data_IF_972916223378
#
_entry.id   IF_972916223378
#
_cell.length_a   1.000
_cell.length_b   1.000
_cell.length_c   1.000
_cell.angle_alpha   90.00
_cell.angle_beta   90.00
_cell.angle_gamma   90.00
#
_symmetry.space_group_name_H-M   'P 1'
#
loop_
_entity.id
_entity.type
_entity.pdbx_description
1 polymer ?
#
# COMPACT_ATOMS: atom_id res chain seq x y z
N UNK A 1 -3.89 23.83 6.95
CA UNK A 1 -3.31 21.77 7.38
C UNK A 1 -4.45 21.33 6.96
N UNK A 2 -5.81 20.70 8.02
CA UNK A 2 -6.48 19.96 7.58
C UNK A 2 -7.30 19.55 5.93
N UNK A 3 -7.02 21.29 5.49
CA UNK A 3 -7.44 21.60 4.32
C UNK A 3 -6.83 20.91 3.14
N UNK A 4 -5.28 21.17 3.52
CA UNK A 4 -4.32 20.20 2.69
C UNK A 4 -4.06 18.54 2.74
N UNK A 5 -4.35 18.73 4.12
CA UNK A 5 -4.24 17.02 4.28
C UNK A 5 -5.55 16.26 3.42
N UNK A 6 -7.13 16.83 3.35
CA UNK A 6 -7.87 16.58 2.21
C UNK A 6 -7.53 16.57 1.09
N UNK A 7 -7.04 17.23 0.63
CA UNK A 7 -6.37 17.39 -0.66
C UNK A 7 -5.66 16.10 -1.05
N UNK A 8 -4.16 16.20 -0.28
CA UNK A 8 -3.10 15.18 -0.39
C UNK A 8 -4.04 13.64 0.31
N UNK A 9 -3.54 13.67 0.92
CA UNK A 9 -3.62 11.53 1.80
C UNK A 9 -5.73 11.74 1.48
N UNK A 10 -6.33 12.01 1.99
CA UNK A 10 -7.78 12.09 1.76
C UNK A 10 -8.23 12.24 0.19
N UNK A 11 -7.46 12.29 -0.72
CA UNK A 11 -8.02 12.82 -1.99
C UNK A 11 -6.70 12.30 -3.11
N UNK A 12 -5.98 12.89 -3.61
CA UNK A 12 -5.05 12.56 -4.46
C UNK A 12 -4.29 11.21 -4.24
N UNK A 13 -4.13 11.12 -3.06
CA UNK A 13 -3.69 9.63 -2.98
C UNK A 13 -4.18 8.59 -3.14
N UNK A 14 -5.62 8.80 -2.55
CA UNK A 14 -6.66 7.71 -2.53
C UNK A 14 -7.10 7.48 -4.12
N UNK A 15 -7.31 8.45 -4.74
CA UNK A 15 -7.93 8.58 -6.71
C UNK A 15 -6.45 7.86 -7.37
N UNK A 16 -5.30 8.35 -6.67
CA UNK A 16 -3.94 7.18 -7.40
C UNK A 16 -4.00 5.75 -7.16
N UNK A 17 -3.98 5.85 -5.85
CA UNK A 17 -4.04 4.11 -5.24
C UNK A 17 -5.11 3.03 -6.25
N UNK A 18 -6.29 4.13 -6.58
CA UNK A 18 -7.56 3.33 -6.95
C UNK A 18 -7.61 3.04 -8.39
N UNK A 19 -6.69 4.04 -8.89
CA UNK A 19 -6.08 4.30 -10.68
C UNK A 19 -5.16 3.07 -10.41
N UNK A 20 -3.93 3.13 -9.67
CA UNK A 20 -2.64 1.86 -10.02
C UNK A 20 -3.62 0.73 -10.08
N UNK A 21 -4.72 0.26 -9.03
CA UNK A 21 -5.01 -1.36 -8.74
C UNK A 21 -5.68 -1.09 -10.03
N UNK A 22 -6.46 -0.34 -10.75
CA UNK A 22 -7.43 -0.45 -11.92
C UNK A 22 -6.14 -0.87 -13.42
N UNK A 23 -5.33 0.08 -13.20
CA UNK A 23 -4.05 0.05 -13.93
C UNK A 23 -3.46 -1.80 -13.93
N UNK A 24 -3.20 -1.97 -13.02
CA UNK A 24 -2.50 -3.18 -12.64
C UNK A 24 -2.95 -4.46 -13.15
N UNK A 25 -4.33 -4.54 -12.90
CA UNK A 25 -5.54 -5.11 -13.17
C UNK A 25 -5.22 -5.15 -14.62
N UNK A 26 -5.05 -4.65 -15.65
CA UNK A 26 -5.17 -4.19 -17.00
C UNK A 26 -4.10 -4.43 -18.28
N UNK A 27 -2.88 -4.52 -17.24
CA UNK A 27 -1.20 -5.04 -17.99
C UNK A 27 -1.68 -6.51 -18.70
N UNK A 28 -0.88 -5.84 -19.52
CA UNK A 28 -0.97 -7.41 -20.83
C UNK A 28 0.37 -7.35 -21.13
N UNK A 29 1.36 -8.88 -21.55
CA UNK A 29 2.16 -8.41 -22.35
C UNK A 29 2.47 -8.19 -23.28
N UNK A 30 4.23 -7.71 -23.62
CA UNK A 30 3.65 -6.46 -24.61
C UNK A 30 4.54 -7.97 -26.10
N UNK A 31 4.16 -8.87 -25.55
CA UNK A 31 5.33 -10.04 -26.82
C UNK A 31 4.14 -10.10 -27.86
N UNK A 32 2.66 -9.69 -27.73
CA UNK A 32 2.33 -9.31 -29.22
C UNK A 32 2.29 -8.40 -29.77
N UNK A 33 2.94 -7.21 -29.49
CA UNK A 33 2.84 -6.00 -30.34
C UNK A 33 3.59 -6.03 -31.22
N UNK A 34 2.90 -5.51 -32.20
CA UNK A 34 3.50 -5.66 -34.01
C UNK A 34 4.35 -5.37 -34.34
N UNK A 35 4.73 -4.02 -33.51
CA UNK A 35 5.09 -3.14 -33.95
C UNK A 35 6.08 -2.43 -32.56
N UNK A 36 7.62 -2.64 -32.31
CA UNK A 36 8.19 -2.46 -30.96
C UNK A 36 8.39 -0.77 -31.02
N UNK A 37 8.96 -0.10 -31.70
CA UNK A 37 8.52 1.30 -32.09
C UNK A 37 7.39 2.10 -31.30
N UNK A 38 6.32 1.52 -31.52
CA UNK A 38 4.81 2.17 -30.98
C UNK A 38 4.98 2.33 -29.63
N UNK A 39 5.67 1.49 -28.81
CA UNK A 39 6.33 1.68 -27.64
C UNK A 39 6.84 2.97 -27.08
N UNK A 40 7.78 3.59 -28.11
CA UNK A 40 7.69 5.01 -27.64
C UNK A 40 7.38 5.72 -26.85
N UNK A 41 7.53 6.25 -25.74
CA UNK A 41 6.34 7.12 -25.23
C UNK A 41 5.52 6.69 -24.52
N UNK A 42 5.46 4.88 -24.09
CA UNK A 42 4.28 4.29 -23.52
C UNK A 42 5.55 4.15 -22.10
N UNK A 43 4.62 4.10 -21.16
CA UNK A 43 4.91 3.77 -19.14
C UNK A 43 4.48 1.78 -19.94
N UNK A 44 5.96 1.45 -19.32
CA UNK A 44 6.08 -0.18 -19.23
C UNK A 44 6.16 -0.73 -17.66
N UNK A 45 5.71 -1.94 -17.29
CA UNK A 45 6.30 -2.24 -16.06
C UNK A 45 7.30 -3.74 -16.51
N UNK A 46 8.72 -3.46 -16.34
CA UNK A 46 9.45 -4.34 -16.62
C UNK A 46 10.16 -5.35 -15.23
N UNK A 47 9.46 -6.55 -14.97
CA UNK A 47 10.10 -7.16 -14.65
C UNK A 47 11.67 -8.00 -14.30
N UNK A 48 12.53 -7.97 -13.91
CA UNK A 48 13.85 -8.19 -14.15
C UNK A 48 14.59 -8.93 -12.96
N UNK A 49 15.56 -9.42 -13.00
CA UNK A 49 16.38 -10.20 -11.63
C UNK A 49 17.13 -9.30 -11.14
N UNK A 50 17.24 -8.51 -10.45
CA UNK A 50 18.17 -7.57 -9.92
C UNK A 50 19.76 -8.96 -8.89
N UNK A 51 20.91 -8.61 -9.49
CA UNK A 51 21.75 -9.09 -8.40
C UNK A 51 21.96 -8.01 -6.76
N UNK A 52 21.24 -8.97 -6.25
CA UNK A 52 21.32 -8.62 -4.74
C UNK A 52 22.73 -9.08 -3.92
N UNK A 53 23.05 -9.83 -3.68
CA UNK A 53 24.67 -10.11 -3.44
C UNK A 53 24.45 -11.02 -3.45
N UNK A 54 26.64 -11.50 -3.20
CA UNK A 54 27.20 -12.82 -2.90
C UNK A 54 27.18 -13.77 -2.34
N UNK A 55 26.90 -15.01 -2.55
CA UNK A 55 26.72 -15.92 -1.05
C UNK A 55 27.47 -17.10 -1.34
N UNK A 56 28.19 -17.55 -0.14
CA UNK A 56 29.39 -18.89 -0.22
C UNK A 56 28.42 -19.54 0.14
N UNK A 57 28.25 -21.22 -0.57
CA UNK A 57 27.45 -22.01 0.64
C UNK A 57 28.65 -22.97 1.54
N UNK A 58 28.47 -23.10 2.61
CA UNK A 58 29.71 -23.46 4.09
C UNK A 58 28.92 -24.94 3.69
N UNK A 59 27.39 -25.47 3.82
CA UNK A 59 27.25 -27.60 3.26
C UNK A 59 26.16 -27.23 2.87
N UNK A 60 26.20 -27.82 1.72
CA UNK A 60 24.74 -29.09 1.60
C UNK A 60 24.52 -30.12 2.34
N UNK A 61 23.06 -30.13 3.34
CA UNK A 61 22.72 -31.15 3.21
C UNK A 61 21.60 -32.11 2.90
N UNK A 62 21.11 -33.05 3.25
CA UNK A 62 19.94 -33.56 2.29
C UNK A 62 18.94 -33.00 2.38
N UNK A 63 18.82 -32.10 3.48
CA UNK A 63 17.42 -31.91 3.91
C UNK A 63 17.69 -29.52 3.49
N UNK A 64 18.93 -29.14 3.99
CA UNK A 64 19.06 -27.71 4.24
C UNK A 64 20.40 -27.53 3.83
N UNK A 65 20.59 -26.34 2.69
CA UNK A 65 22.05 -25.70 2.31
C UNK A 65 22.13 -24.36 3.62
N UNK A 66 23.35 -24.43 3.96
CA UNK A 66 23.96 -23.53 4.79
C UNK A 66 24.23 -22.58 4.08
N UNK A 67 24.38 -21.12 3.79
CA UNK A 67 24.93 -20.25 3.14
C UNK A 67 25.28 -19.06 4.17
N UNK A 68 26.84 -18.53 3.74
CA UNK A 68 26.95 -17.39 4.03
C UNK A 68 26.88 -15.24 3.11
N UNK A 69 26.30 -14.96 3.64
CA UNK A 69 25.89 -14.30 3.10
C UNK A 69 27.45 -13.12 3.27
N UNK A 70 27.37 -11.89 2.40
CA UNK A 70 28.48 -11.05 2.19
C UNK A 70 28.46 -10.50 3.65
N UNK A 71 28.06 -10.22 4.60
CA UNK A 71 28.24 -9.86 5.76
C UNK A 71 29.03 -10.44 6.75
N UNK A 72 28.79 -11.96 6.28
CA UNK A 72 29.55 -12.80 7.14
C UNK A 72 28.35 -14.03 7.98
N UNK A 73 27.30 -13.35 8.07
CA UNK A 73 26.47 -14.55 8.27
C UNK A 73 25.99 -15.39 7.61
N UNK A 74 25.59 -16.58 8.97
CA UNK A 74 25.18 -17.92 8.28
C UNK A 74 23.43 -18.18 8.30
N UNK A 75 22.94 -18.27 7.11
CA UNK A 75 21.51 -18.45 6.90
C UNK A 75 21.60 -20.33 6.62
N UNK A 76 20.47 -20.39 6.78
CA UNK A 76 20.21 -21.97 7.09
C UNK A 76 19.07 -21.78 5.82
N UNK A 77 18.92 -22.11 4.85
CA UNK A 77 17.63 -22.21 3.62
C UNK A 77 17.45 -23.67 3.30
N UNK A 78 16.05 -24.29 3.34
CA UNK A 78 15.55 -25.59 2.76
C UNK A 78 16.45 -25.91 1.17
N UNK A 79 16.62 -26.91 0.61
CA UNK A 79 16.94 -27.00 -0.52
C UNK A 79 15.78 -26.30 -1.69
N UNK A 80 14.66 -26.67 -1.37
CA UNK A 80 13.45 -26.58 -2.20
C UNK A 80 13.41 -25.22 -2.09
N UNK A 81 13.31 -23.92 -1.13
CA UNK A 81 13.57 -22.41 -1.29
C UNK A 81 14.79 -22.06 -2.19
N UNK A 82 16.01 -22.75 -1.56
CA UNK A 82 17.10 -22.49 -2.57
C UNK A 82 17.28 -23.01 -3.51
N UNK A 83 16.38 -23.82 -4.44
CA UNK A 83 16.14 -24.45 -5.87
C UNK A 83 14.69 -23.39 -6.51
N UNK A 84 13.56 -22.94 -5.63
CA UNK A 84 13.16 -21.46 -5.86
C UNK A 84 13.74 -20.91 -6.55
N UNK A 85 14.44 -19.83 -5.59
CA UNK A 85 15.42 -19.04 -6.23
C UNK A 85 16.40 -19.11 -7.31
N UNK A 86 16.39 -18.03 -8.17
CA UNK A 86 17.08 -17.78 -9.45
C UNK A 86 18.39 -17.95 -8.89
N UNK A 87 19.27 -18.80 -8.65
CA UNK A 87 20.60 -18.75 -8.68
C UNK A 87 21.20 -19.55 -9.46
N UNK A 88 22.20 -18.49 -10.08
CA UNK A 88 23.42 -19.09 -10.77
C UNK A 88 24.87 -19.52 -10.29
N UNK A 89 25.12 -20.36 -11.20
CA UNK A 89 26.58 -20.65 -10.91
C UNK A 89 27.59 -20.65 -11.96
N UNK A 90 28.33 -19.90 -12.56
CA UNK A 90 28.88 -20.24 -13.55
C UNK A 90 28.07 -19.41 -14.80
N UNK A 91 26.93 -19.12 -14.78
CA UNK A 91 26.18 -18.64 -15.48
C UNK A 91 25.51 -19.71 -15.53
N UNK A 92 25.03 -20.88 -14.94
CA UNK A 92 24.01 -22.04 -15.36
C UNK A 92 22.60 -21.82 -14.45
N UNK A 93 21.75 -22.09 -14.02
CA UNK A 93 20.45 -21.88 -13.16
C UNK A 93 21.23 -23.63 -12.11
N UNK A 94 21.09 -23.39 -10.79
CA UNK A 94 21.58 -24.39 -9.96
C UNK A 94 19.90 -25.33 -10.01
N UNK A 95 20.45 -26.75 -10.50
CA UNK A 95 19.70 -27.67 -10.42
C UNK A 95 19.60 -28.89 -8.68
N UNK A 96 18.59 -29.66 -9.09
CA UNK A 96 18.78 -30.43 -7.90
C UNK A 96 20.01 -31.10 -7.95
N UNK A 97 20.55 -31.72 -8.58
CA UNK A 97 21.57 -32.68 -9.14
C UNK A 97 22.61 -31.69 -8.78
N UNK A 98 22.98 -30.24 -8.75
CA UNK A 98 23.72 -29.54 -8.96
C UNK A 98 23.99 -29.51 -7.19
N UNK A 99 23.27 -29.97 -6.17
CA UNK A 99 23.33 -29.56 -4.65
C UNK A 99 24.08 -30.94 -3.98
N UNK A 100 25.55 -30.87 -4.02
CA UNK A 100 26.40 -32.09 -3.82
C UNK A 100 26.98 -31.00 -2.93
N UNK A 101 28.11 -32.08 -2.62
CA UNK A 101 29.20 -31.67 -1.24
C UNK A 101 29.99 -30.94 -1.86
N UNK A 102 30.30 -30.80 -3.15
CA UNK A 102 31.22 -30.02 -4.18
C UNK A 102 30.95 -28.54 -4.71
N UNK A 103 29.86 -27.95 -4.29
CA UNK A 103 29.35 -26.94 -3.85
C UNK A 103 29.90 -26.24 -3.00
N UNK A 104 30.37 -26.67 -1.63
CA UNK A 104 30.93 -26.20 -0.48
C UNK A 104 32.14 -24.92 -1.06
N UNK A 105 32.13 -24.22 -0.31
CA UNK A 105 32.69 -23.10 -1.05
C UNK A 105 32.63 -22.22 -2.26
N UNK A 106 31.99 -22.59 -2.97
CA UNK A 106 31.58 -22.02 -3.67
C UNK A 106 30.97 -20.64 -3.89
N UNK A 107 31.23 -19.47 -4.78
CA UNK A 107 30.02 -18.45 -4.31
C UNK A 107 29.42 -17.75 -5.46
N UNK A 108 28.18 -17.87 -5.29
CA UNK A 108 27.69 -17.84 -6.79
C UNK A 108 26.75 -16.56 -6.44
N UNK A 109 25.80 -15.83 -7.72
CA UNK A 109 25.22 -14.63 -7.54
C UNK A 109 23.79 -15.01 -7.25
N UNK A 110 23.14 -14.24 -6.33
CA UNK A 110 21.78 -14.45 -6.17
C UNK A 110 21.20 -12.99 -6.80
N UNK A 111 19.89 -13.79 -7.90
CA UNK A 111 19.20 -12.74 -8.62
C UNK A 111 18.10 -12.63 -8.01
N UNK A 112 17.44 -11.81 -7.37
CA UNK A 112 16.03 -11.32 -7.04
C UNK A 112 15.14 -10.84 -8.31
N UNK A 113 13.46 -11.00 -7.59
CA UNK A 113 13.05 -10.50 -8.98
C UNK A 113 12.47 -9.05 -8.18
N UNK A 114 12.35 -8.15 -9.81
CA UNK A 114 12.26 -6.55 -9.34
C UNK A 114 11.29 -6.39 -10.23
N UNK A 115 10.56 -5.14 -10.27
CA UNK A 115 10.42 -4.52 -11.27
C UNK A 115 10.71 -3.13 -11.39
N UNK A 116 10.76 -2.65 -12.40
CA UNK A 116 11.05 -0.95 -12.80
C UNK A 116 9.82 -0.60 -13.63
N UNK A 117 9.26 0.34 -13.19
CA UNK A 117 7.61 0.86 -13.94
C UNK A 117 8.49 2.55 -14.67
N UNK A 118 8.38 2.25 -16.00
CA UNK A 118 8.97 3.62 -16.60
C UNK A 118 8.90 3.83 -18.04
N UNK A 119 8.38 4.75 -18.57
CA UNK A 119 8.60 5.27 -19.91
C UNK A 119 9.99 5.11 -20.74
N UNK A 120 9.24 4.24 -21.76
CA UNK A 120 10.17 4.10 -23.13
C UNK A 120 10.71 5.07 -23.44
N UNK A 121 11.99 5.13 -23.27
CA UNK A 121 12.45 6.78 -23.99
C UNK A 121 13.04 6.42 -25.51
N UNK A 122 13.59 5.11 -25.94
CA UNK A 122 14.19 4.76 -27.18
C UNK A 122 14.08 3.11 -27.17
N UNK A 123 13.63 3.17 -28.36
CA UNK A 123 14.47 1.87 -28.71
C UNK A 123 15.21 1.58 -30.19
N UNK A 124 16.55 1.17 -29.96
CA UNK A 124 17.68 1.14 -30.55
C UNK A 124 18.32 -0.22 -30.72
N UNK A 125 18.38 -0.50 -31.81
CA UNK A 125 19.33 -1.52 -31.82
C UNK A 125 18.33 -2.96 -31.03
N UNK A 126 19.48 -3.49 -29.80
CA UNK A 126 19.09 -4.31 -28.97
C UNK A 126 18.81 -4.44 -27.66
N UNK A 127 18.85 -2.68 -27.15
CA UNK A 127 19.48 -2.17 -26.16
C UNK A 127 17.74 -1.06 -26.04
N UNK A 128 16.84 -1.39 -24.96
CA UNK A 128 15.53 -0.65 -24.87
C UNK A 128 16.00 0.43 -23.85
N UNK A 129 16.11 1.69 -23.54
CA UNK A 129 15.89 2.81 -22.50
C UNK A 129 14.83 3.05 -22.05
N UNK A 130 14.60 2.70 -20.60
CA UNK A 130 13.58 2.89 -19.65
C UNK A 130 13.98 3.87 -18.98
N UNK A 131 12.76 5.21 -18.22
CA UNK A 131 12.76 6.04 -17.42
C UNK A 131 11.33 6.04 -16.12
N UNK A 132 11.83 6.42 -14.90
CA UNK A 132 11.00 6.58 -14.01
C UNK A 132 10.59 8.48 -13.89
N UNK A 133 11.30 8.80 -14.14
CA UNK A 133 11.27 10.35 -14.09
C UNK A 133 12.50 10.67 -13.10
N UNK A 134 13.33 9.47 -12.52
CA UNK A 134 14.72 9.99 -11.57
C UNK A 134 15.93 9.37 -12.36
N UNK A 135 15.60 7.93 -12.81
CA UNK A 135 16.71 7.31 -12.88
C UNK A 135 16.27 6.60 -14.21
N UNK A 136 17.53 6.14 -15.11
CA UNK A 136 17.15 5.39 -16.59
C UNK A 136 17.80 3.98 -16.26
N UNK A 137 16.73 2.98 -16.80
CA UNK A 137 17.51 1.67 -17.01
C UNK A 137 17.51 1.32 -18.57
N UNK A 138 18.35 0.85 -19.33
CA UNK A 138 19.04 0.09 -19.99
C UNK A 138 18.82 -1.41 -19.94
N UNK A 139 18.19 -1.91 -20.93
CA UNK A 139 17.84 -3.54 -20.85
C UNK A 139 17.95 -3.86 -22.46
N UNK A 140 18.67 -5.25 -22.13
CA UNK A 140 18.30 -6.16 -23.41
C UNK A 140 16.85 -5.90 -23.94
N UNK A 141 16.43 -5.92 -25.36
CA UNK A 141 15.52 -5.82 -26.04
C UNK A 141 15.09 -7.50 -26.13
N UNK A 142 15.54 -8.62 -26.27
CA UNK A 142 15.10 -9.95 -25.81
C UNK A 142 14.23 -10.00 -24.51
N UNK A 143 15.30 -9.41 -23.42
CA UNK A 143 14.62 -9.65 -21.82
C UNK A 143 13.34 -8.64 -21.48
N UNK A 144 13.47 -7.28 -22.73
CA UNK A 144 12.69 -6.20 -22.30
C UNK A 144 11.45 -7.04 -23.02
N UNK A 145 10.93 -7.55 -24.57
CA UNK A 145 9.86 -8.31 -24.56
C UNK A 145 9.63 -9.86 -23.40
N UNK A 146 10.14 -10.38 -23.42
CA UNK A 146 10.41 -11.25 -22.19
C UNK A 146 9.76 -11.11 -21.28
N UNK A 147 9.55 -9.76 -20.25
CA UNK A 147 9.27 -9.44 -18.83
C UNK A 147 8.30 -8.03 -18.89
N UNK A 148 8.33 -6.85 -19.90
CA UNK A 148 7.47 -6.02 -20.33
C UNK A 148 6.14 -6.43 -19.72
N UNK A 149 5.69 -5.57 -19.40
CA UNK A 149 3.90 -5.65 -19.70
C UNK A 149 3.95 -3.86 -19.55
N UNK A 150 2.16 -3.25 -20.67
CA UNK A 150 1.92 -2.16 -20.66
C UNK A 150 0.22 -2.62 -20.28
N UNK A 151 -0.35 -1.50 -19.73
CA UNK A 151 -1.73 -0.93 -19.75
C UNK A 151 -2.28 -0.25 -20.74
N UNK A 152 -3.40 -0.79 -21.19
CA UNK A 152 -4.21 0.03 -21.89
C UNK A 152 -4.60 1.47 -21.61
N UNK A 153 -4.88 1.57 -19.99
CA UNK A 153 -5.22 2.64 -19.12
C UNK A 153 -4.11 3.45 -18.76
N UNK A 154 -3.00 3.46 -19.48
CA UNK A 154 -1.38 4.02 -19.49
C UNK A 154 -1.74 5.72 -20.07
N UNK A 155 -2.10 6.31 -18.96
CA UNK A 155 -1.71 8.15 -19.49
C UNK A 155 -3.07 8.24 -19.55
N UNK A 156 -3.99 7.67 -19.17
CA UNK A 156 -5.48 8.06 -19.31
C UNK A 156 -5.67 8.46 -17.74
N UNK A 157 -5.18 8.18 -16.58
CA UNK A 157 -5.44 8.78 -14.76
C UNK A 157 -6.04 9.74 -14.92
N UNK A 158 -6.15 10.86 -16.02
CA UNK A 158 -6.91 12.22 -15.68
C UNK A 158 -8.39 11.58 -16.06
N UNK A 159 -8.65 10.81 -16.87
CA UNK A 159 -10.48 10.15 -17.64
C UNK A 159 -10.43 9.59 -16.27
N UNK A 160 -9.90 8.41 -15.74
CA UNK A 160 -10.54 7.80 -14.56
C UNK A 160 -10.50 9.18 -12.98
N UNK A 161 -9.95 9.72 -12.81
CA UNK A 161 -9.96 10.79 -11.97
C UNK A 161 -11.49 11.70 -12.17
N UNK A 162 -11.60 12.23 -13.83
CA UNK A 162 -13.27 12.81 -14.12
C UNK A 162 -14.03 11.66 -14.02
N UNK A 163 -13.74 10.90 -14.04
CA UNK A 163 -15.55 9.46 -13.44
C UNK A 163 -15.34 9.80 -12.09
N UNK A 164 -14.27 9.33 -11.23
CA UNK A 164 -14.11 9.48 -10.12
C UNK A 164 -14.72 10.57 -9.20
N UNK A 165 -14.07 11.95 -9.80
CA UNK A 165 -14.86 13.21 -9.89
C UNK A 165 -16.40 13.84 -9.56
N UNK A 166 -16.92 12.78 -10.77
CA UNK A 166 -18.34 12.84 -11.11
C UNK A 166 -18.86 12.22 -9.72
N UNK A 167 -18.29 10.83 -9.60
CA UNK A 167 -19.04 10.14 -8.19
C UNK A 167 -18.99 10.46 -7.23
N UNK A 168 -17.95 11.11 -6.55
CA UNK A 168 -17.81 11.93 -5.85
C UNK A 168 -18.41 13.23 -5.26
N UNK A 169 -18.39 13.89 -6.17
CA UNK A 169 -19.11 15.27 -6.44
C UNK A 169 -20.84 15.07 -6.33
N UNK A 170 -21.14 13.98 -6.85
CA UNK A 170 -22.77 13.99 -6.60
C UNK A 170 -23.07 13.17 -4.74
N UNK A 171 -22.49 12.40 -4.30
CA UNK A 171 -22.24 12.45 -3.07
C UNK A 171 -22.16 13.98 -2.04
N UNK A 172 -20.48 14.42 -2.21
CA UNK A 172 -20.57 15.54 -1.26
C UNK A 172 -21.26 16.90 -1.57
N UNK A 173 -22.14 16.84 -2.83
CA UNK A 173 -22.94 18.16 -2.85
C UNK A 173 -23.47 17.76 -2.04
N UNK A 174 -24.36 16.85 -1.23
CA UNK A 174 -25.72 16.30 -0.85
C UNK A 174 -25.32 16.66 0.66
N UNK A 175 -24.23 17.30 0.67
CA UNK A 175 -23.48 16.86 2.69
C UNK A 175 -23.35 15.93 3.09
N UNK A 176 -23.48 15.80 4.75
CA UNK A 176 -23.35 14.82 5.65
C UNK A 176 -24.24 13.70 5.46
N UNK A 177 -25.71 14.15 5.48
CA UNK A 177 -26.65 13.24 5.18
C UNK A 177 -26.76 12.17 4.13
N UNK A 178 -25.91 12.74 3.07
CA UNK A 178 -25.85 11.96 1.91
C UNK A 178 -24.71 10.76 1.90
N UNK A 179 -24.08 11.79 2.30
CA UNK A 179 -22.34 11.09 2.90
C UNK A 179 -22.69 9.74 3.69
N UNK A 180 -23.18 9.59 5.31
CA UNK A 180 -23.52 9.17 5.33
C UNK A 180 -24.56 8.04 5.26
N UNK A 181 -26.07 8.21 4.22
CA UNK A 181 -26.47 7.24 3.70
C UNK A 181 -25.65 6.48 2.52
N UNK A 182 -24.41 7.09 2.21
CA UNK A 182 -23.69 6.00 1.14
C UNK A 182 -22.80 5.34 1.81
N UNK A 183 -21.67 6.04 3.21
CA UNK A 183 -21.48 5.64 3.76
C UNK A 183 -21.80 4.02 4.46
N UNK A 184 -22.67 4.22 4.67
CA UNK A 184 -23.33 3.22 5.87
C UNK A 184 -23.75 1.67 5.01
N UNK A 185 -23.89 1.93 3.70
CA UNK A 185 -23.98 0.62 2.71
C UNK A 185 -22.57 0.28 2.23
N UNK A 186 -21.98 1.11 1.71
CA UNK A 186 -20.95 0.40 1.15
C UNK A 186 -19.61 0.34 1.82
N UNK A 187 -19.40 0.65 3.04
CA UNK A 187 -18.28 0.63 4.31
C UNK A 187 -18.50 -0.90 4.76
N UNK A 188 -19.76 -1.22 4.94
CA UNK A 188 -19.69 -2.63 5.60
C UNK A 188 -19.59 -3.31 4.23
N UNK A 189 -20.03 -3.31 3.12
CA UNK A 189 -19.64 -3.93 2.14
C UNK A 189 -18.41 -4.16 1.36
N UNK A 190 -18.11 -3.11 1.11
CA UNK A 190 -16.04 -3.27 1.22
C UNK A 190 -15.49 -4.06 1.86
N UNK A 191 -15.49 -4.06 2.98
CA UNK A 191 -14.99 -4.46 4.66
C UNK A 191 -15.19 -6.19 4.19
N UNK A 192 -16.84 -5.84 4.18
CA UNK A 192 -16.84 -7.57 3.94
C UNK A 192 -16.18 -8.59 3.20
N UNK A 193 -16.57 -7.76 1.77
CA UNK A 193 -15.54 -8.74 0.59
C UNK A 193 -14.38 -8.71 1.09
N UNK A 194 -13.60 -7.84 1.75
CA UNK A 194 -12.30 -8.22 1.78
C UNK A 194 -11.69 -8.92 2.92
N UNK A 195 -12.86 -8.67 3.61
CA UNK A 195 -12.13 -9.50 5.43
C UNK A 195 -12.42 -10.99 5.04
N UNK A 196 -13.37 -11.66 4.38
CA UNK A 196 -13.90 -13.33 4.12
C UNK A 196 -13.00 -13.13 3.08
N UNK A 197 -12.98 -12.57 2.18
CA UNK A 197 -11.41 -12.53 1.05
C UNK A 197 -10.49 -13.14 1.81
N UNK A 198 -9.93 -12.35 2.48
CA UNK A 198 -8.18 -12.69 3.54
C UNK A 198 -8.49 -13.63 4.16
N UNK A 199 -9.44 -14.12 5.08
CA UNK A 199 -9.91 -15.00 5.96
C UNK A 199 -10.00 -16.52 5.03
N UNK A 200 -10.65 -16.52 3.53
CA UNK A 200 -10.75 -17.92 2.89
C UNK A 200 -9.04 -18.09 2.63
N UNK A 201 -8.06 -17.18 2.35
CA UNK A 201 -6.52 -17.56 1.96
C UNK A 201 -5.81 -17.69 3.51
N UNK A 202 -6.20 -17.11 4.77
CA UNK A 202 -5.78 -17.61 5.47
C UNK A 202 -5.96 -18.86 6.14
N UNK A 203 -8.08 -19.48 5.95
CA UNK A 203 -7.49 -20.51 6.20
C UNK A 203 -7.01 -22.23 5.44
N UNK A 204 -6.78 -21.47 3.77
CA UNK A 204 -6.10 -22.21 2.70
C UNK A 204 -4.72 -22.39 3.46
N UNK A 205 -4.18 -21.54 3.96
CA UNK A 205 -2.67 -21.67 4.54
C UNK A 205 -2.64 -21.57 6.03
N UNK A 206 -3.59 -21.75 6.51
CA UNK A 206 -3.75 -22.29 8.13
C UNK A 206 -2.43 -22.32 8.81
N UNK A 207 -1.74 -23.75 9.05
CA UNK A 207 -0.71 -23.68 9.27
C UNK A 207 0.69 -23.21 9.22
N UNK A 208 0.89 -21.63 7.43
CA UNK A 208 1.29 -20.50 8.20
C UNK A 208 1.40 -19.64 8.80
N UNK A 209 0.46 -19.57 9.51
CA UNK A 209 -0.07 -18.66 10.14
C UNK A 209 0.96 -18.03 11.28
N UNK A 210 1.10 -19.22 12.18
CA UNK A 210 2.22 -18.87 13.13
C UNK A 210 3.72 -18.31 12.41
N UNK A 211 3.99 -19.09 11.59
CA UNK A 211 5.59 -18.79 10.81
C UNK A 211 5.57 -17.11 10.44
N UNK A 212 3.61 -16.81 10.00
CA UNK A 212 4.30 -15.77 9.36
C UNK A 212 4.13 -14.34 11.02
N UNK A 213 3.37 -14.67 12.16
CA UNK A 213 3.47 -14.33 12.83
C UNK A 213 5.30 -14.19 13.51
N UNK A 214 6.15 -15.07 13.80
CA UNK A 214 7.25 -15.28 13.98
C UNK A 214 8.19 -14.42 13.12
N UNK A 215 7.91 -14.01 12.07
CA UNK A 215 8.34 -13.42 10.82
C UNK A 215 8.46 -11.79 11.27
N UNK A 216 7.06 -11.42 11.17
CA UNK A 216 6.44 -10.27 12.18
C UNK A 216 7.33 -9.91 13.32
N UNK A 217 7.49 -10.37 14.49
CA UNK A 217 8.12 -10.01 16.01
C UNK A 217 9.38 -10.66 15.27
N UNK A 218 9.67 -11.05 14.67
CA UNK A 218 11.04 -11.25 13.87
C UNK A 218 11.51 -10.12 13.37
N UNK A 219 11.33 -9.33 12.16
CA UNK A 219 11.66 -8.62 11.04
C UNK A 219 11.41 -7.37 11.81
N UNK A 220 10.13 -6.99 13.09
CA UNK A 220 10.56 -5.65 13.89
C UNK A 220 11.28 -5.35 15.23
N UNK A 221 11.78 -6.75 16.08
CA UNK A 221 12.76 -6.56 16.59
C UNK A 221 14.32 -6.68 16.51
N UNK A 222 14.79 -7.44 15.12
CA UNK A 222 15.96 -7.92 14.84
C UNK A 222 16.83 -6.75 13.84
N UNK A 223 15.83 -5.65 13.56
CA UNK A 223 16.30 -4.95 12.28
C UNK A 223 17.26 -5.07 11.42
N UNK A 224 17.08 -6.26 10.54
CA UNK A 224 17.34 -6.85 9.46
C UNK A 224 16.88 -5.87 8.09
N UNK A 225 16.33 -5.57 8.05
CA UNK A 225 15.46 -4.21 6.40
C UNK A 225 15.63 -2.81 6.94
N UNK A 226 16.03 -2.23 7.57
CA UNK A 226 15.82 -0.72 7.72
C UNK A 226 17.15 -0.03 7.87
N UNK A 227 17.12 1.06 6.66
CA UNK A 227 18.65 2.10 7.51
C UNK A 227 18.31 2.68 9.13
N UNK A 228 19.34 2.43 9.96
CA UNK A 228 18.21 2.74 11.07
C UNK A 228 17.87 1.25 12.27
N UNK A 229 17.93 -0.01 11.92
CA UNK A 229 17.96 -0.71 12.30
C UNK A 229 16.38 -1.22 13.02
N UNK A 230 15.86 -1.65 14.33
CA UNK A 230 14.75 -2.16 14.86
C UNK A 230 14.13 -0.65 14.95
N UNK A 231 14.96 0.67 15.33
CA UNK A 231 14.33 1.92 15.67
C UNK A 231 14.00 2.33 14.15
N UNK A 232 14.12 2.11 12.94
CA UNK A 232 13.81 2.58 11.44
C UNK A 232 12.84 1.91 11.37
N UNK A 233 12.55 0.39 11.76
CA UNK A 233 11.43 -0.42 11.76
C UNK A 233 9.89 -0.25 12.28
N UNK A 234 10.27 0.53 13.80
CA UNK A 234 9.52 1.25 14.01
C UNK A 234 8.69 2.26 13.90
N UNK A 235 9.80 3.05 13.23
CA UNK A 235 9.55 4.34 12.68
C UNK A 235 8.57 4.44 11.35
N UNK A 236 9.08 3.52 10.56
CA UNK A 236 8.15 3.06 9.19
C UNK A 236 6.84 2.34 9.55
N UNK A 237 6.79 1.48 10.21
CA UNK A 237 5.76 0.85 11.04
C UNK A 237 4.29 1.90 11.71
N UNK A 238 4.95 3.12 12.29
CA UNK A 238 4.27 3.90 13.13
C UNK A 238 3.79 4.83 11.89
N UNK A 239 4.56 5.55 10.84
CA UNK A 239 4.20 6.07 9.79
C UNK A 239 3.37 5.57 9.14
N UNK A 240 3.17 4.76 8.74
CA UNK A 240 2.16 4.20 8.02
C UNK A 240 0.96 3.47 8.77
N UNK A 241 1.01 3.16 10.12
CA UNK A 241 -0.10 2.77 10.91
C UNK A 241 -0.84 4.37 11.23
N UNK A 242 -0.38 5.13 11.29
CA UNK A 242 -0.69 6.73 11.61
C UNK A 242 -1.54 7.43 10.39
N UNK A 243 -0.91 6.38 8.89
CA UNK A 243 -1.65 7.16 8.02
C UNK A 243 -3.09 6.23 7.75
N UNK A 244 -2.99 4.86 8.04
CA UNK A 244 -4.15 4.07 7.81
C UNK A 244 -5.63 4.71 9.11
N UNK A 245 -5.06 4.70 10.50
CA UNK A 245 -5.72 4.94 11.37
C UNK A 245 -6.50 6.38 11.45
N UNK A 246 -5.32 6.99 11.06
CA UNK A 246 -5.27 8.14 11.46
C UNK A 246 -4.91 9.04 12.90
N UNK A 247 -5.00 8.18 13.65
CA UNK A 247 -4.08 8.17 15.90
C UNK A 247 -3.43 9.26 15.45
N UNK A 248 -4.12 10.19 16.23
CA UNK A 248 -3.26 11.72 16.84
C UNK A 248 -3.55 12.52 15.70
N UNK A 249 -3.98 12.47 14.42
CA UNK A 249 -4.18 13.21 13.28
C UNK A 249 -5.58 14.37 13.58
N UNK A 250 -6.44 14.01 14.34
CA UNK A 250 -7.84 14.87 14.85
C UNK A 250 -8.67 15.13 14.00
N UNK A 251 -8.81 14.30 12.82
CA UNK A 251 -9.64 14.38 11.44
C UNK A 251 -10.90 13.76 12.04
N UNK A 252 -10.54 12.34 12.33
CA UNK A 252 -11.77 11.35 12.65
C UNK A 252 -12.79 12.16 13.94
N UNK A 253 -12.28 12.81 14.69
CA UNK A 253 -13.38 13.72 15.38
C UNK A 253 -14.45 14.70 14.83
N UNK A 254 -13.66 15.02 13.64
CA UNK A 254 -14.63 16.09 12.91
C UNK A 254 -15.51 15.29 12.85
N UNK A 255 -15.77 14.29 12.32
CA UNK A 255 -17.05 12.92 11.75
C UNK A 255 -18.49 12.98 13.03
N UNK A 256 -17.05 12.85 14.39
CA UNK A 256 -17.71 12.19 15.35
C UNK A 256 -18.60 13.33 16.37
N UNK A 257 -18.17 14.48 15.50
CA UNK A 257 -18.47 15.80 16.34
C UNK A 257 -20.24 16.07 15.88
N UNK A 258 -20.62 15.47 14.61
CA UNK A 258 -21.68 15.67 14.27
C UNK A 258 -22.62 14.56 14.67
N UNK A 259 -22.58 13.97 15.55
CA UNK A 259 -22.87 12.99 16.33
C UNK A 259 -23.85 13.31 16.85
N UNK A 260 -25.54 12.98 17.57
CA UNK A 260 -26.17 13.20 18.16
C UNK A 260 -26.15 12.48 19.44
N UNK A 261 -24.99 12.91 20.56
CA UNK A 261 -25.25 12.38 21.68
C UNK A 261 -25.25 13.30 22.87
N UNK A 262 -25.54 13.09 23.86
CA UNK A 262 -26.04 13.54 25.34
C UNK A 262 -24.19 13.39 25.98
N UNK A 263 -23.41 12.25 25.87
CA UNK A 263 -22.28 12.51 26.44
C UNK A 263 -21.01 12.26 25.20
N UNK A 264 -19.87 13.06 25.29
CA UNK A 264 -19.00 13.23 24.12
C UNK A 264 -17.93 11.83 25.02
N UNK A 265 -18.18 11.64 25.75
CA UNK A 265 -17.05 10.36 26.09
C UNK A 265 -18.05 9.15 25.21
N UNK A 266 -19.15 9.17 25.20
CA UNK A 266 -19.54 7.88 24.32
C UNK A 266 -18.97 7.71 23.22
N UNK A 267 -19.07 8.78 22.32
CA UNK A 267 -19.31 8.63 20.86
C UNK A 267 -17.09 8.58 21.08
N UNK A 268 -16.45 9.48 21.93
CA UNK A 268 -15.25 9.11 22.21
C UNK A 268 -14.45 7.35 22.15
N UNK A 269 -15.66 6.86 22.69
CA UNK A 269 -15.92 5.37 22.64
C UNK A 269 -15.80 4.24 21.67
N UNK A 270 -17.22 4.74 21.04
CA UNK A 270 -17.19 4.65 19.70
C UNK A 270 -16.35 4.73 18.61
N UNK A 271 -15.57 5.67 18.50
CA UNK A 271 -14.75 6.08 17.60
C UNK A 271 -13.07 5.33 17.60
N UNK A 272 -13.10 4.54 19.02
CA UNK A 272 -11.71 3.55 19.19
C UNK A 272 -12.10 2.07 18.78
N UNK A 273 -13.32 1.77 17.81
CA UNK A 273 -13.42 0.87 16.79
C UNK A 273 -13.18 1.01 15.73
N UNK A 274 -13.06 2.03 15.28
CA UNK A 274 -12.37 2.49 13.97
C UNK A 274 -10.71 2.19 13.56
N UNK A 275 -9.66 2.57 14.71
CA UNK A 275 -8.53 1.87 14.34
C UNK A 275 -8.32 0.32 14.96
N UNK A 276 -9.43 -0.29 15.48
CA UNK A 276 -9.24 -1.65 15.92
C UNK A 276 -10.10 -2.21 14.95
N UNK A 277 -10.45 -1.97 13.88
CA UNK A 277 -11.04 -2.53 12.72
C UNK A 277 -10.11 -2.69 11.59
N UNK A 278 -9.73 -1.21 11.52
CA UNK A 278 -8.79 -0.71 10.32
C UNK A 278 -7.61 -1.42 10.53
N UNK A 279 -7.03 -1.13 11.68
CA UNK A 279 -5.45 -1.64 11.53
C UNK A 279 -5.48 -2.81 12.37
N UNK A 280 -6.24 -3.01 13.36
CA UNK A 280 -5.95 -4.50 14.05
C UNK A 280 -6.46 -5.45 13.70
N UNK A 281 -7.20 -5.39 12.86
CA UNK A 281 -7.90 -7.10 11.71
C UNK A 281 -7.86 -6.64 10.59
N UNK A 282 -7.78 -5.57 9.99
CA UNK A 282 -7.73 -5.59 8.40
C UNK A 282 -6.45 -5.49 8.12
N UNK A 283 -5.37 -4.40 8.70
CA UNK A 283 -4.34 -4.58 7.74
C UNK A 283 -3.48 -5.43 8.58
N UNK A 284 -3.92 -6.24 9.93
CA UNK A 284 -2.95 -7.33 10.40
C UNK A 284 -3.50 -8.53 9.44
N UNK A 285 -4.79 -8.97 8.65
CA UNK A 285 -5.30 -9.65 7.70
C UNK A 285 -4.08 -9.62 6.55
N UNK A 286 -4.03 -8.64 6.28
CA UNK A 286 -3.32 -8.00 4.97
C UNK A 286 -1.96 -8.65 5.18
N UNK A 287 -1.19 -8.02 6.39
CA UNK A 287 -0.20 -8.69 6.37
C UNK A 287 -0.10 -9.97 6.15
N UNK A 288 -0.74 -10.51 7.14
CA UNK A 288 -0.93 -12.25 6.96
C UNK A 288 -0.71 -12.53 5.70
N UNK A 289 -1.86 -12.27 4.64
CA UNK A 289 -1.71 -13.11 3.64
C UNK A 289 -0.53 -12.26 2.43
N UNK A 290 0.29 -10.93 2.91
CA UNK A 290 0.95 -10.76 2.43
C UNK A 290 2.69 -11.94 2.85
N UNK A 291 2.89 -11.55 3.85
CA UNK A 291 4.17 -13.05 4.20
C UNK A 291 3.62 -14.53 4.00
N UNK A 292 2.55 -14.99 3.75
CA UNK A 292 2.03 -16.04 3.58
C UNK A 292 2.80 -15.97 2.15
N UNK A 293 2.14 -15.63 1.22
CA UNK A 293 2.61 -15.22 0.32
C UNK A 293 3.71 -15.14 -0.36
N UNK A 294 4.53 -14.70 0.27
CA UNK A 294 5.80 -14.01 0.03
C UNK A 294 6.66 -15.30 0.35
N UNK A 295 6.43 -16.24 1.03
CA UNK A 295 7.33 -17.01 1.47
C UNK A 295 7.24 -18.28 0.84
N UNK A 296 6.12 -18.18 -0.67
CA UNK A 296 6.16 -19.47 -1.58
C UNK A 296 6.34 -18.52 -3.05
N UNK A 297 6.53 -17.23 -3.02
CA UNK A 297 6.26 -16.52 -4.40
C UNK A 297 7.06 -15.56 -4.75
N UNK A 298 7.89 -15.29 -3.30
CA UNK A 298 9.03 -14.15 -3.53
C UNK A 298 8.56 -12.59 -3.96
N UNK A 299 7.05 -12.49 -4.13
CA UNK A 299 6.82 -11.13 -3.92
C UNK A 299 7.37 -9.92 -3.70
N UNK A 300 8.52 -9.97 -2.32
CA UNK A 300 9.05 -8.83 -2.12
C UNK A 300 10.17 -9.13 -1.37
N UNK A 301 11.01 -8.01 -1.00
CA UNK A 301 12.17 -8.60 -0.15
C UNK A 301 12.20 -7.49 0.89
N UNK A 302 12.24 -8.47 2.29
CA UNK A 302 12.45 -7.57 3.80
C UNK A 302 13.50 -6.42 3.32
N UNK A 303 12.91 -5.20 3.90
CA UNK A 303 13.79 -4.42 3.76
C UNK A 303 14.02 -3.55 2.86
N UNK A 304 13.58 -3.88 1.25
CA UNK A 304 13.81 -3.02 0.15
C UNK A 304 12.44 -2.16 0.28
N UNK A 305 12.32 -1.10 -0.52
CA UNK A 305 11.13 -0.18 -0.65
C UNK A 305 10.22 -1.04 -1.51
N UNK A 306 9.25 -1.43 -1.50
CA UNK A 306 8.12 -1.30 -1.94
C UNK A 306 7.62 -0.06 -2.99
N UNK A 307 7.69 0.05 -3.96
CA UNK A 307 7.44 1.48 -5.05
C UNK A 307 5.89 1.16 -5.34
N UNK A 308 5.06 0.27 -5.44
CA UNK A 308 4.00 -0.58 -5.94
C UNK A 308 3.37 -1.05 -4.73
N UNK A 309 2.70 -0.79 -3.60
CA UNK A 309 2.31 -1.82 -2.80
C UNK A 309 1.24 -2.45 -2.87
N UNK A 310 0.31 -1.84 -4.20
CA UNK A 310 -0.77 -2.64 -4.58
C UNK A 310 -0.71 -3.69 -5.23
N UNK A 311 0.03 -3.12 -6.22
CA UNK A 311 0.48 -4.64 -7.34
C UNK A 311 0.98 -6.05 -6.70
N UNK A 312 1.82 -5.74 -5.29
CA UNK A 312 2.05 -6.74 -4.63
C UNK A 312 1.45 -7.34 -3.63
N UNK A 313 0.00 -6.02 -2.91
CA UNK A 313 -0.98 -7.09 -2.66
C UNK A 313 -1.74 -7.52 -3.85
N UNK A 314 -2.20 -7.52 -5.06
CA UNK A 314 -2.62 -7.83 -6.02
C UNK A 314 -2.36 -9.70 -6.22
N UNK A 315 -1.18 -9.32 -6.63
CA UNK A 315 -0.53 -10.61 -6.90
C UNK A 315 -0.10 -11.68 -5.68
N UNK A 316 -0.12 -11.37 -4.31
CA UNK A 316 -0.44 -12.33 -3.26
C UNK A 316 -1.61 -12.78 -3.10
N UNK A 317 -3.11 -11.91 -3.73
CA UNK A 317 -3.97 -12.46 -3.48
C UNK A 317 -4.57 -13.32 -4.63
N UNK A 318 -3.81 -13.08 -6.06
CA UNK A 318 -3.98 -14.20 -7.32
C UNK A 318 -3.33 -15.00 -6.99
N UNK A 319 -2.40 -15.61 -6.57
CA UNK A 319 -1.36 -16.66 -6.31
C UNK A 319 -2.39 -17.91 -5.59
N UNK A 320 -3.25 -17.31 -5.20
CA UNK A 320 -3.77 -18.06 -3.72
C UNK A 320 -5.70 -18.48 -4.74
N UNK A 321 -6.14 -17.24 -5.52
CA UNK A 321 -7.28 -17.39 -5.96
C UNK A 321 -7.31 -16.23 -7.63
N UNK A 322 -7.37 -16.66 -8.26
CA UNK A 322 -6.82 -16.47 -9.89
C UNK A 322 -7.91 -15.39 -10.33
N UNK A 323 -9.57 -15.31 -9.23
CA UNK A 323 -10.67 -14.34 -10.23
C UNK A 323 -10.66 -13.51 -9.20
N UNK A 324 -9.77 -13.12 -8.20
CA UNK A 324 -9.80 -12.41 -7.05
C UNK A 324 -9.24 -10.89 -6.94
N UNK A 325 -8.20 -11.03 -7.96
CA UNK A 325 -7.79 -9.69 -8.62
C UNK A 325 -9.06 -8.33 -8.86
N UNK A 326 -9.87 -8.78 -9.66
CA UNK A 326 -11.21 -8.23 -10.11
C UNK A 326 -11.82 -7.69 -9.07
N UNK A 327 -11.98 -8.69 -7.87
CA UNK A 327 -12.72 -8.50 -6.33
C UNK A 327 -11.88 -7.09 -5.44
N UNK A 328 -10.55 -7.63 -5.36
CA UNK A 328 -9.53 -6.47 -5.21
C UNK A 328 -9.95 -5.12 -5.35
N UNK A 329 -9.84 -5.01 -6.93
CA UNK A 329 -9.89 -3.86 -7.46
C UNK A 329 -11.10 -2.78 -7.15
N UNK A 330 -12.55 -3.76 -7.42
CA UNK A 330 -13.56 -3.54 -6.65
C UNK A 330 -13.50 -2.55 -5.41
N UNK A 331 -13.14 -3.69 -4.66
CA UNK A 331 -12.62 -3.26 -3.05
C UNK A 331 -11.73 -1.97 -2.84
N UNK A 332 -10.78 -1.86 -3.77
CA UNK A 332 -9.88 -0.50 -3.16
C UNK A 332 -10.55 0.27 -3.82
N UNK A 333 -11.10 0.61 -4.94
CA UNK A 333 -11.80 1.55 -5.53
C UNK A 333 -13.30 2.24 -5.04
N UNK A 334 -13.70 1.32 -4.15
CA UNK A 334 -14.49 1.23 -2.43
C UNK A 334 -13.91 2.12 -1.74
N UNK A 335 -12.93 1.90 -1.23
CA UNK A 335 -11.87 2.04 -0.45
C UNK A 335 -11.66 3.21 -0.46
N UNK A 336 -10.85 3.55 -1.54
CA UNK A 336 -10.36 4.98 -1.89
C UNK A 336 -11.96 5.93 -2.13
N UNK A 337 -13.32 5.24 -2.56
CA UNK A 337 -14.12 6.08 -2.67
C UNK A 337 -14.87 7.14 -1.51
N UNK A 338 -14.87 5.72 -0.79
CA UNK A 338 -15.35 6.31 0.89
C UNK A 338 -14.49 7.20 1.64
N UNK A 339 -13.37 6.81 1.05
CA UNK A 339 -12.13 7.83 1.84
C UNK A 339 -12.42 9.52 1.25
N UNK A 340 -12.00 9.46 -0.02
CA UNK A 340 -12.40 11.04 -0.41
C UNK A 340 -13.81 11.72 -0.07
N UNK A 341 -14.78 10.82 0.42
CA UNK A 341 -16.45 11.39 0.69
C UNK A 341 -15.96 12.18 1.87
N UNK A 342 -15.42 11.10 2.69
CA UNK A 342 -14.72 10.91 4.14
C UNK A 342 -14.41 12.78 4.47
N UNK A 343 -12.97 12.71 3.79
CA UNK A 343 -12.12 13.72 3.76
C UNK A 343 -12.40 15.08 3.42
N UNK A 344 -13.92 14.85 2.01
CA UNK A 344 -13.86 16.18 1.81
C UNK A 344 -14.81 16.91 2.68
N UNK A 345 -15.63 15.83 3.71
CA UNK A 345 -16.26 16.49 4.88
C UNK A 345 -15.06 17.32 5.51
N UNK A 346 -14.40 16.50 6.20
CA UNK A 346 -13.48 17.05 6.95
C UNK A 346 -12.43 18.58 6.22
N UNK A 347 -11.74 18.41 5.39
CA UNK A 347 -11.60 19.56 4.51
C UNK A 347 -12.66 21.08 4.87
N UNK A 348 -13.56 20.39 4.24
CA UNK A 348 -14.74 21.52 4.17
C UNK A 348 -15.14 22.04 5.60
N UNK A 349 -15.14 21.11 6.77
CA UNK A 349 -15.64 22.14 8.36
C UNK A 349 -14.31 23.03 8.33
N UNK A 350 -12.83 22.68 8.15
CA UNK A 350 -12.03 23.12 7.92
C UNK A 350 -12.11 24.54 7.30
N UNK A 351 -12.60 24.29 6.16
CA UNK A 351 -12.63 25.94 5.05
C UNK A 351 -13.59 26.91 5.55
N UNK A 352 -14.55 26.12 6.13
CA UNK A 352 -15.41 27.24 6.56
C UNK A 352 -15.19 27.64 8.18
N UNK A 353 -14.32 27.42 8.38
CA UNK A 353 -13.97 28.02 9.57
C UNK A 353 -12.97 28.87 9.36
N UNK A 354 -11.97 28.77 8.40
CA UNK A 354 -11.56 29.52 7.80
C UNK A 354 -12.44 31.02 7.07
N UNK A 355 -12.94 30.73 6.63
CA UNK A 355 -13.91 31.61 4.94
C UNK A 355 -14.99 31.70 5.44
N UNK A 356 -15.38 31.20 6.50
CA UNK A 356 -16.82 31.45 7.00
C UNK A 356 -18.22 30.34 5.97
N UNK A 357 -19.14 30.18 6.55
CA UNK A 357 -20.03 29.32 6.09
C UNK A 357 -20.85 29.83 4.89
N UNK A 358 -21.07 29.90 3.59
CA UNK A 358 -21.94 30.07 2.52
C UNK A 358 -21.90 29.08 1.45
N UNK A 359 -22.99 29.43 0.38
CA UNK A 359 -23.13 28.76 -0.19
C UNK A 359 -21.95 28.44 -1.74
N UNK A 360 -21.17 29.92 -1.66
CA UNK A 360 -20.25 30.40 -2.67
C UNK A 360 -18.89 29.36 -1.79
N UNK A 361 -18.74 29.70 -0.91
CA UNK A 361 -17.64 29.10 -0.36
C UNK A 361 -17.66 27.31 -0.22
N UNK A 362 -19.05 27.02 0.06
CA UNK A 362 -19.03 25.26 -0.10
C UNK A 362 -18.94 24.92 -1.17
N UNK A 363 -19.58 25.29 -2.12
CA UNK A 363 -19.09 24.90 -3.97
C UNK A 363 -18.13 25.02 -4.39
N UNK A 364 -17.19 26.17 -4.09
CA UNK A 364 -15.52 26.59 -4.01
C UNK A 364 -15.24 25.52 -3.89
N UNK A 365 -15.21 24.96 -2.66
CA UNK A 365 -14.23 24.26 -2.04
C UNK A 365 -14.36 22.39 -2.24
N UNK A 366 -15.21 22.15 -2.69
CA UNK A 366 -16.23 21.11 -3.35
C UNK A 366 -15.46 20.60 -4.71
N UNK A 367 -15.88 22.10 -5.37
CA UNK A 367 -15.19 22.09 -6.89
C UNK A 367 -13.49 21.69 -7.00
N UNK A 368 -12.60 22.75 -6.13
CA UNK A 368 -11.21 22.60 -5.86
C UNK A 368 -11.10 21.18 -5.50
N UNK A 369 -12.05 20.44 -4.96
CA UNK A 369 -11.96 19.06 -3.96
C UNK A 369 -11.75 17.93 -5.17
N UNK A 370 -13.18 18.26 -6.28
CA UNK A 370 -12.86 17.05 -7.35
C UNK A 370 -11.94 17.65 -8.48
N UNK A 371 -11.48 18.65 -8.50
CA UNK A 371 -10.53 19.05 -9.49
C UNK A 371 -8.89 18.62 -8.91
N UNK A 372 -8.78 17.95 -7.83
CA UNK A 372 -7.47 17.38 -6.54
C UNK A 372 -7.64 15.93 -6.57
N UNK A 373 -8.83 15.08 -6.88
CA UNK A 373 -9.36 14.10 -7.45
C UNK A 373 -8.77 13.53 -8.62
N UNK A 374 -8.71 14.52 -9.90
CA UNK A 374 -8.37 14.32 -11.13
C UNK A 374 -7.46 14.44 -11.31
N UNK A 375 -6.25 15.38 -10.48
CA UNK A 375 -4.64 15.27 -10.12
C UNK A 375 -4.35 14.66 -9.71
N UNK A 376 -4.19 14.00 -8.70
CA UNK A 376 -4.51 12.41 -8.28
C UNK A 376 -4.49 11.48 -8.86
N UNK A 377 -5.58 11.16 -9.52
CA UNK A 377 -5.41 10.32 -10.28
C UNK A 377 -4.00 10.00 -11.63
N UNK A 378 -3.45 11.54 -12.01
CA UNK A 378 -2.88 11.59 -12.95
C UNK A 378 -1.35 11.78 -12.61
N UNK A 379 -1.15 11.94 -11.21
CA UNK A 379 0.25 12.38 -10.79
C UNK A 379 0.99 10.95 -10.98
N UNK A 380 1.93 11.52 -10.19
CA UNK A 380 2.93 10.08 -9.89
C UNK A 380 2.98 9.90 -8.59
N UNK A 381 2.99 8.56 -7.93
CA UNK A 381 2.68 7.96 -6.87
C UNK A 381 3.46 8.35 -5.40
N UNK A 382 4.89 8.71 -6.04
CA UNK A 382 5.51 9.55 -4.90
C UNK A 382 5.40 10.88 -4.54
N UNK A 383 5.51 11.21 -5.54
CA UNK A 383 5.20 13.31 -5.14
C UNK A 383 3.92 13.19 -4.49
N UNK A 384 2.80 12.10 -4.61
CA UNK A 384 1.42 12.09 -4.15
C UNK A 384 1.59 12.04 -2.58
N UNK A 385 2.76 10.95 -2.19
CA UNK A 385 2.80 10.24 -1.15
C UNK A 385 3.38 11.55 -0.37
N UNK A 386 4.64 11.77 -0.25
CA UNK A 386 5.30 12.97 -0.25
C UNK A 386 4.27 14.50 0.33
N UNK A 387 3.78 14.60 -0.07
CA UNK A 387 2.56 15.89 -0.15
C UNK A 387 1.69 15.42 1.09
N UNK A 388 0.87 13.98 1.30
CA UNK A 388 0.46 13.72 1.77
C UNK A 388 0.47 13.73 3.16
N UNK A 389 1.50 12.71 3.36
CA UNK A 389 2.63 12.39 4.67
C UNK A 389 2.93 14.24 5.51
N UNK A 390 3.70 15.36 4.63
CA UNK A 390 3.92 16.43 4.73
C UNK A 390 2.63 17.03 5.41
N UNK A 391 1.58 16.93 4.73
CA UNK A 391 0.13 17.51 5.46
C UNK A 391 -0.11 16.76 6.43
N UNK A 392 -0.37 15.06 7.22
CA UNK A 392 -0.99 14.54 8.15
C UNK A 392 0.12 15.11 9.04
N UNK A 393 1.24 15.15 9.11
CA UNK A 393 2.45 15.43 9.83
C UNK A 393 1.87 16.44 10.54
N UNK A 394 1.99 17.84 9.55
CA UNK A 394 1.67 18.96 9.85
C UNK A 394 -0.01 19.02 10.67
N UNK A 395 -1.04 18.87 10.89
CA UNK A 395 -2.15 18.62 11.25
C UNK A 395 -1.59 17.51 12.88
N UNK A 396 -1.35 16.80 12.51
CA UNK A 396 -0.80 15.93 13.70
C UNK A 396 -0.48 16.75 14.86
N UNK A 397 1.15 17.56 14.59
CA UNK A 397 1.58 18.59 15.60
C UNK A 397 0.47 19.68 16.53
N UNK A 398 -0.21 20.54 15.84
CA UNK A 398 -1.21 21.14 16.63
C UNK A 398 -1.69 20.56 17.49
N UNK A 399 -2.87 19.14 17.30
CA UNK A 399 -4.05 18.85 17.23
C UNK A 399 -3.36 17.89 18.63
N UNK A 400 -2.02 17.52 18.47
CA UNK A 400 -1.43 16.28 19.49
C UNK A 400 -1.18 17.25 21.29
N UNK A 401 -0.96 18.91 20.49
CA UNK A 401 -0.17 19.68 21.57
C UNK A 401 -1.68 20.07 22.45
N UNK A 402 -2.95 19.76 21.79
CA UNK A 402 -4.29 20.62 22.11
C UNK A 402 -4.51 19.30 22.84
N UNK A 403 -4.62 18.25 22.84
CA UNK A 403 -4.95 16.91 23.29
C UNK A 403 -4.10 16.71 24.68
N UNK A 404 -2.81 17.14 24.53
CA UNK A 404 -2.37 17.42 25.89
C UNK A 404 -2.89 18.42 27.26
N UNK A 405 -2.85 19.18 26.26
CA UNK A 405 -3.55 20.40 26.96
C UNK A 405 -5.13 19.92 27.79
N UNK A 406 -5.62 19.28 26.65
CA UNK A 406 -7.29 19.30 27.07
C UNK A 406 -7.24 17.92 27.98
N UNK A 407 -6.81 16.73 28.06
CA UNK A 407 -5.93 15.63 29.03
C UNK A 407 -7.49 15.24 30.18
N UNK A 408 -7.07 16.88 30.99
CA UNK A 408 -7.64 16.59 32.10
C UNK A 408 -9.09 17.01 31.45
N UNK A 409 -9.77 17.37 31.02
CA UNK A 409 -11.27 17.35 30.29
C UNK A 409 -11.75 16.28 29.55
N UNK A 410 -10.91 15.52 29.12
CA UNK A 410 -11.01 14.08 28.51
C UNK A 410 -11.51 13.66 29.69
N UNK A 411 -10.97 13.35 30.75
CA UNK A 411 -10.63 12.54 31.70
C UNK A 411 -12.27 12.69 32.67
N UNK A 412 -11.94 14.24 32.64
CA UNK A 412 -13.83 14.20 33.44
C UNK A 412 -15.15 13.96 32.98
N UNK A 413 -15.17 14.39 31.26
CA UNK A 413 -16.30 13.85 30.79
C UNK A 413 -16.13 12.30 30.57
N UNK A 414 -15.07 11.21 30.73
CA UNK A 414 -15.17 9.86 30.81
C UNK A 414 -15.42 9.92 31.86
N UNK A 415 -15.75 10.20 32.92
CA UNK A 415 -16.00 10.21 34.75
C UNK A 415 -17.23 10.72 34.16
N UNK A 416 -17.54 11.66 34.28
CA UNK A 416 -19.17 11.81 33.86
C UNK A 416 -20.36 11.06 33.27
N UNK A 417 -19.41 10.17 32.15
CA UNK A 417 -20.05 9.12 31.21
C UNK A 417 -20.01 7.29 32.16
N UNK A 418 -18.89 7.71 32.71
CA UNK A 418 -19.28 6.22 33.42
C UNK A 418 -19.75 5.97 34.78
N UNK A 419 -20.21 7.02 35.22
CA UNK A 419 -21.21 7.18 36.37
C UNK A 419 -22.58 7.24 35.55
N UNK A 420 -22.95 7.78 34.78
CA UNK A 420 -24.12 7.76 34.14
C UNK A 420 -24.49 5.97 33.64
N UNK A 421 -23.85 5.44 33.13
CA UNK A 421 -23.57 4.01 32.95
C UNK A 421 -24.02 3.23 34.47
N UNK A 422 -23.05 3.68 35.27
CA UNK A 422 -23.07 2.92 36.51
C UNK A 422 -24.90 3.02 37.53
N UNK A 423 -25.24 3.99 37.12
CA UNK A 423 -26.47 4.45 37.39
C UNK A 423 -27.58 3.70 36.91
N UNK A 424 -27.70 3.67 35.25
CA UNK A 424 -28.27 3.38 34.28
C UNK A 424 -28.89 1.50 34.63
#
# INVERSE_FOLDING_TARGET
>A
MCIGGSFGGGNMFQSNQAFAMLESYSQSDIKNESNLKDLEGSTVIYSYFEKDSLFTIKSVNKKDITTLNAKGKKEKITKETFLADSIMINGEKVTEEMLTDELNGQSFDYYKPATYTGEVQSIKDDVVTLYDGSEKMEVDKASFLGNAKKSPLDGVGWIFGIVMAILVGIVIIGGIKKIAKVTDKIVPFMVAIYVISALVILGMNFSQIPSAFGEIFGGAFTGYGIAGGMFGVLIQGFRRAAFSNEAGIGSASIAHSAVKTKYAASEGLVALLEPFIDTVLVCTMTALVLIISNGDQGLFEYGVQVTQGVEVTSAAFESNISWFPIVLTIAVVLFAFSTMISWSYYGYQAWTYLFGRGKMTEYTYKFIFCVFVVIGAAAQLQSVIDFSDAMIFAMLVPNMIGLFFLAPRVREELAKFKAAIKKA
#
